data_IF_853075205760
#
_entry.id   IF_853075205760
#
_cell.length_a   1.000
_cell.length_b   1.000
_cell.length_c   1.000
_cell.angle_alpha   90.00
_cell.angle_beta   90.00
_cell.angle_gamma   90.00
#
_symmetry.space_group_name_H-M   'P 1'
#
loop_
_entity.id
_entity.type
_entity.pdbx_description
1 polymer ?
#
# COMPACT_ATOMS: atom_id res chain seq x y z
N UNK A 1 -16.97 23.95 35.51
CA UNK A 1 -16.40 22.83 34.01
C UNK A 1 -16.58 22.78 33.38
N UNK A 2 -16.40 23.28 32.00
CA UNK A 2 -16.96 23.28 31.21
C UNK A 2 -16.36 21.93 29.91
N UNK A 3 -17.48 21.12 30.31
CA UNK A 3 -17.46 19.03 29.69
C UNK A 3 -17.56 19.83 28.27
N UNK A 4 -16.23 19.35 27.65
CA UNK A 4 -16.71 19.16 25.91
C UNK A 4 -17.47 18.24 25.38
N UNK A 5 -18.24 18.96 24.29
CA UNK A 5 -19.55 18.07 23.73
C UNK A 5 -18.45 16.92 23.01
N UNK A 6 -19.03 15.42 23.28
CA UNK A 6 -18.65 14.22 22.18
C UNK A 6 -18.94 14.30 21.11
N UNK A 7 -17.27 14.17 20.72
CA UNK A 7 -16.77 14.42 19.52
C UNK A 7 -16.22 15.96 19.02
N UNK A 8 -16.03 17.01 19.90
CA UNK A 8 -15.09 18.15 20.29
C UNK A 8 -14.08 17.79 19.75
N UNK A 9 -13.24 17.15 20.19
CA UNK A 9 -11.69 16.46 20.01
C UNK A 9 -11.74 16.37 18.17
N UNK A 10 -12.44 15.33 18.03
CA UNK A 10 -12.32 14.50 16.70
C UNK A 10 -12.54 15.69 15.56
N UNK A 11 -13.51 16.90 16.01
CA UNK A 11 -13.73 17.93 15.09
C UNK A 11 -12.76 19.04 15.12
N UNK A 12 -11.98 18.99 16.41
CA UNK A 12 -10.56 20.16 16.99
C UNK A 12 -9.41 19.51 15.74
N UNK A 13 -8.90 18.30 15.63
CA UNK A 13 -8.50 17.26 15.64
C UNK A 13 -8.54 17.23 14.13
N UNK A 14 -9.43 17.34 13.63
CA UNK A 14 -9.38 17.35 11.94
C UNK A 14 -9.64 18.95 11.36
N UNK A 15 -9.16 19.50 12.09
CA UNK A 15 -9.51 21.35 11.69
C UNK A 15 -7.96 21.62 11.53
N UNK A 16 -7.03 21.16 12.64
CA UNK A 16 -5.69 21.56 12.90
C UNK A 16 -4.70 20.55 12.61
N UNK A 17 -4.87 19.66 12.07
CA UNK A 17 -4.05 18.45 11.67
C UNK A 17 -3.80 18.31 10.32
N UNK A 18 -2.69 18.11 10.40
CA UNK A 18 -2.08 18.05 8.52
C UNK A 18 -3.44 17.44 7.85
N UNK A 19 -3.74 17.94 6.80
CA UNK A 19 -4.72 17.13 5.79
C UNK A 19 -4.06 16.02 5.04
N UNK A 20 -2.88 16.36 4.71
CA UNK A 20 -1.58 15.40 3.74
C UNK A 20 -1.75 14.02 4.70
N UNK A 21 -1.13 14.29 6.46
CA UNK A 21 -1.02 13.11 7.19
C UNK A 21 -2.31 12.73 7.36
N UNK A 22 -3.45 13.44 7.85
CA UNK A 22 -4.93 12.40 8.12
C UNK A 22 -5.13 11.71 6.42
N UNK A 23 -5.09 12.40 5.93
CA UNK A 23 -5.71 11.67 4.70
C UNK A 23 -5.05 10.68 4.26
N UNK A 24 -3.74 10.68 4.27
CA UNK A 24 -2.93 9.53 4.11
C UNK A 24 -3.20 8.44 5.24
N UNK A 25 -3.31 8.60 6.21
CA UNK A 25 -3.62 8.04 8.02
C UNK A 25 -4.79 7.47 7.24
N UNK A 26 -5.44 7.94 7.05
CA UNK A 26 -6.85 7.49 6.59
C UNK A 26 -7.25 6.22 5.47
N UNK A 27 -6.52 6.66 4.31
CA UNK A 27 -6.75 5.68 3.32
C UNK A 27 -5.81 4.84 3.28
N UNK A 28 -4.53 5.01 3.89
CA UNK A 28 -4.17 3.62 4.38
C UNK A 28 -4.64 2.64 5.94
N UNK A 29 -5.42 3.49 6.51
CA UNK A 29 -6.25 2.50 7.43
C UNK A 29 -7.22 1.86 7.00
N UNK A 30 -7.69 2.51 5.95
CA UNK A 30 -8.96 1.83 5.02
C UNK A 30 -8.22 0.65 4.60
N UNK A 31 -7.24 0.55 3.89
CA UNK A 31 -6.33 -0.40 3.62
C UNK A 31 -5.62 -1.71 4.54
N UNK A 32 -5.73 -1.28 5.56
CA UNK A 32 -5.82 -2.05 6.79
C UNK A 32 -6.76 -3.24 6.99
N UNK A 33 -7.78 -1.74 7.18
CA UNK A 33 -9.04 -2.15 7.77
C UNK A 33 -9.78 -3.22 6.87
N UNK A 34 -10.07 -4.53 7.55
CA UNK A 34 -11.19 -5.63 6.96
C UNK A 34 -11.77 -4.74 6.50
N UNK A 35 -12.08 -4.01 5.48
CA UNK A 35 -13.26 -3.53 4.69
C UNK A 35 -14.08 -4.74 3.73
N UNK A 36 -13.66 -5.62 3.26
CA UNK A 36 -14.02 -6.50 2.59
C UNK A 36 -14.21 -8.06 2.92
N UNK A 37 -14.42 -8.77 2.21
CA UNK A 37 -14.86 -10.43 2.70
C UNK A 37 -13.89 -11.12 1.82
N UNK A 38 -13.42 -10.43 0.69
CA UNK A 38 -12.23 -11.09 -0.14
C UNK A 38 -10.95 -10.58 0.85
N UNK A 39 -10.68 -9.19 0.87
CA UNK A 39 -9.18 -8.92 1.57
C UNK A 39 -9.39 -9.57 2.97
N UNK A 40 -10.15 -10.30 3.60
CA UNK A 40 -9.42 -11.55 4.84
C UNK A 40 -9.54 -12.36 4.20
N UNK A 41 -10.38 -12.92 3.49
CA UNK A 41 -9.40 -14.26 2.88
C UNK A 41 -7.87 -14.26 2.51
N UNK A 42 -7.63 -13.59 1.37
CA UNK A 42 -6.03 -13.34 1.27
C UNK A 42 -5.29 -12.83 2.55
N UNK A 43 -5.03 -11.98 3.22
CA UNK A 43 -4.36 -11.75 3.98
C UNK A 43 -4.68 -13.00 5.18
N UNK A 44 -5.75 -13.94 5.39
CA UNK A 44 -5.74 -14.15 6.44
C UNK A 44 -5.13 -15.77 5.53
N UNK A 45 -5.02 -16.18 4.23
CA UNK A 45 -4.64 -16.72 3.66
C UNK A 45 -3.34 -17.35 3.55
N UNK A 46 -2.81 -15.93 3.20
CA UNK A 46 -1.21 -15.32 2.96
C UNK A 46 -0.48 -15.54 4.98
N UNK A 47 -1.50 -15.14 5.83
CA UNK A 47 -0.75 -15.68 7.20
C UNK A 47 -0.76 -17.16 7.34
N UNK A 48 -1.81 -17.60 6.77
CA UNK A 48 -1.73 -19.12 6.89
C UNK A 48 -0.88 -19.97 6.62
N UNK A 49 -0.36 -19.55 5.07
CA UNK A 49 0.62 -19.98 4.47
C UNK A 49 2.00 -19.78 4.91
N UNK A 50 2.33 -18.59 5.04
CA UNK A 50 3.28 -17.93 6.18
C UNK A 50 3.78 -19.08 7.36
N UNK A 51 2.66 -19.30 8.35
CA UNK A 51 2.75 -19.94 9.38
C UNK A 51 3.14 -21.46 8.67
N UNK A 52 2.35 -21.94 7.64
CA UNK A 52 2.74 -23.39 7.38
C UNK A 52 4.14 -23.56 7.01
N UNK A 53 4.81 -22.37 6.17
CA UNK A 53 6.26 -21.99 5.67
C UNK A 53 7.13 -22.02 7.05
N UNK A 54 6.69 -21.76 8.21
CA UNK A 54 7.76 -21.02 8.86
C UNK A 54 8.15 -22.45 9.34
N UNK A 55 6.84 -23.40 9.80
CA UNK A 55 7.07 -24.90 11.00
C UNK A 55 7.48 -25.40 10.01
N UNK A 56 7.29 -25.62 8.19
CA UNK A 56 8.32 -26.68 7.57
C UNK A 56 9.58 -26.32 7.91
N UNK A 57 10.50 -24.65 7.62
CA UNK A 57 11.77 -24.27 7.77
C UNK A 57 11.87 -24.60 9.38
N UNK A 58 11.33 -24.02 10.33
CA UNK A 58 11.42 -24.76 11.78
C UNK A 58 12.14 -26.52 11.73
N UNK A 59 11.11 -26.98 11.43
CA UNK A 59 11.23 -28.54 11.54
C UNK A 59 12.32 -29.22 10.81
N UNK A 60 12.79 -28.72 9.09
CA UNK A 60 14.21 -28.66 8.48
C UNK A 60 15.50 -28.25 9.52
N UNK A 61 15.60 -27.31 10.07
CA UNK A 61 16.36 -26.65 10.82
C UNK A 61 16.93 -27.73 11.78
N UNK A 62 15.72 -28.03 12.94
CA UNK A 62 16.08 -29.17 13.89
C UNK A 62 16.13 -30.07 13.17
N UNK A 63 16.19 -30.90 12.20
CA UNK A 63 16.16 -32.05 11.88
C UNK A 63 18.04 -31.87 11.19
N UNK A 64 18.17 -31.01 10.58
CA UNK A 64 19.76 -30.74 9.93
C UNK A 64 20.52 -30.16 11.11
N UNK A 65 20.26 -29.66 12.40
CA UNK A 65 20.89 -29.72 13.48
C UNK A 65 21.07 -31.13 13.71
N UNK A 66 20.10 -31.87 14.11
CA UNK A 66 20.04 -33.04 14.99
C UNK A 66 21.53 -34.06 13.77
N UNK A 67 21.21 -34.04 12.68
CA UNK A 67 22.12 -34.50 12.25
C UNK A 67 23.60 -34.08 11.98
N UNK A 68 23.94 -33.42 12.13
CA UNK A 68 25.29 -32.13 12.36
C UNK A 68 25.40 -33.05 13.63
N UNK A 69 24.88 -33.07 14.71
CA UNK A 69 25.18 -33.84 15.91
C UNK A 69 25.47 -35.16 16.08
N UNK A 70 24.92 -35.71 15.33
CA UNK A 70 25.52 -37.51 15.20
C UNK A 70 26.14 -37.14 14.49
N UNK A 71 26.58 -36.69 13.39
CA UNK A 71 28.23 -36.36 12.56
C UNK A 71 28.87 -36.15 13.63
N UNK A 72 29.25 -35.12 14.23
CA UNK A 72 29.99 -34.87 15.12
C UNK A 72 30.48 -35.86 16.40
N UNK A 73 29.30 -36.32 16.73
CA UNK A 73 29.68 -37.52 17.99
C UNK A 73 30.32 -38.74 17.15
N UNK A 74 29.93 -38.97 15.90
CA UNK A 74 30.02 -40.31 15.06
C UNK A 74 31.63 -40.08 14.52
N UNK A 75 32.59 -38.50 14.21
CA UNK A 75 33.60 -38.04 14.07
C UNK A 75 34.69 -38.40 15.41
N UNK A 76 33.62 -37.51 16.66
CA UNK A 76 34.57 -37.90 17.52
C UNK A 76 34.98 -39.05 18.42
N UNK A 77 34.17 -40.09 18.19
CA UNK A 77 34.16 -41.24 17.87
C UNK A 77 35.23 -42.46 17.22
N UNK A 78 35.36 -41.88 16.37
CA UNK A 78 36.50 -42.96 15.36
C UNK A 78 37.66 -41.40 15.36
N UNK A 79 38.56 -42.59 16.18
CA UNK A 79 40.16 -42.01 16.84
C UNK A 79 40.77 -42.39 15.33
N UNK A 80 41.82 -41.18 15.00
CA UNK A 80 42.67 -41.33 13.94
C UNK A 80 43.15 -42.72 13.47
N UNK A 81 42.97 -43.33 12.19
CA UNK A 81 44.01 -44.05 12.03
C UNK A 81 45.03 -44.25 11.48
N UNK A 82 46.32 -44.60 11.19
CA UNK A 82 47.49 -44.34 10.87
C UNK A 82 47.50 -44.55 9.22
N UNK A 83 47.92 -43.40 8.74
CA UNK A 83 47.43 -42.93 6.81
C UNK A 83 48.68 -44.01 6.22
N UNK A 84 48.00 -45.16 5.66
CA UNK A 84 48.76 -46.15 5.15
C UNK A 84 48.00 -45.06 3.20
N UNK A 85 48.90 -45.14 2.09
CA UNK A 85 48.85 -44.65 1.02
C UNK A 85 48.28 -45.05 0.32
N UNK A 86 46.69 -44.97 0.12
CA UNK A 86 45.46 -45.25 -1.16
C UNK A 86 45.75 -44.10 -2.15
N UNK A 87 46.26 -43.73 -2.86
CA UNK A 87 46.33 -42.38 -3.70
C UNK A 87 45.74 -43.29 -4.90
N UNK A 88 45.61 -44.36 -5.37
CA UNK A 88 45.14 -44.92 -6.77
C UNK A 88 43.11 -45.20 -6.63
N UNK A 89 42.73 -45.05 -5.17
CA UNK A 89 41.15 -45.61 -4.74
C UNK A 89 40.72 -44.15 -4.85
N UNK A 90 41.42 -42.90 -4.39
CA UNK A 90 40.31 -41.59 -4.29
C UNK A 90 39.55 -40.72 -5.38
N UNK A 91 41.19 -40.83 -6.47
CA UNK A 91 40.65 -40.63 -7.71
C UNK A 91 39.85 -41.45 -8.51
N UNK A 92 39.84 -42.57 -8.56
CA UNK A 92 38.56 -43.15 -9.53
C UNK A 92 37.49 -42.89 -8.45
N UNK A 93 37.35 -43.06 -7.34
CA UNK A 93 36.20 -42.71 -6.47
C UNK A 93 35.29 -41.49 -6.92
N UNK A 94 36.16 -40.51 -7.22
CA UNK A 94 35.77 -39.19 -7.33
C UNK A 94 35.49 -38.77 -8.88
N UNK A 95 36.01 -39.68 -9.67
CA UNK A 95 35.96 -39.23 -10.84
C UNK A 95 34.60 -40.22 -11.22
N UNK A 96 34.22 -41.54 -10.38
CA UNK A 96 32.89 -42.61 -10.31
C UNK A 96 31.73 -41.15 -9.97
N UNK A 97 32.08 -40.37 -8.87
CA UNK A 97 31.00 -39.77 -8.38
C UNK A 97 30.49 -38.28 -9.23
N UNK A 98 31.78 -38.01 -10.01
CA UNK A 98 31.24 -36.71 -10.70
C UNK A 98 30.55 -36.88 -12.11
N UNK A 99 31.17 -38.25 -12.70
CA UNK A 99 30.48 -38.60 -13.58
C UNK A 99 28.82 -38.92 -13.59
N UNK A 100 28.45 -39.65 -12.13
CA UNK A 100 27.23 -40.35 -12.08
C UNK A 100 26.25 -38.85 -11.46
N UNK A 101 26.89 -37.58 -11.19
CA UNK A 101 26.85 -36.52 -10.84
C UNK A 101 26.07 -35.30 -11.92
N UNK A 102 26.84 -35.65 -12.89
CA UNK A 102 26.42 -34.94 -14.47
C UNK A 102 25.49 -35.84 -15.45
N UNK A 103 25.38 -37.41 -15.14
CA UNK A 103 24.51 -38.18 -16.40
C UNK A 103 23.27 -38.08 -16.20
N UNK A 104 22.87 -37.67 -14.51
CA UNK A 104 21.02 -37.51 -14.38
C UNK A 104 20.88 -36.57 -13.57
N UNK A 105 20.22 -35.38 -14.13
CA UNK A 105 19.22 -34.52 -13.04
C UNK A 105 18.46 -35.23 -12.66
N UNK A 106 18.13 -36.43 -11.93
CA UNK A 106 16.98 -36.35 -11.39
C UNK A 106 16.02 -35.41 -11.00
N UNK A 107 15.55 -34.86 -12.15
CA UNK A 107 14.21 -34.07 -11.92
C UNK A 107 12.57 -34.72 -11.33
N UNK A 108 13.07 -35.02 -10.25
CA UNK A 108 11.90 -35.29 -9.31
C UNK A 108 10.01 -34.90 -9.86
N UNK A 109 9.36 -35.66 -9.69
CA UNK A 109 7.85 -35.25 -10.17
C UNK A 109 7.85 -34.19 -9.72
N UNK A 110 8.31 -33.61 -8.20
CA UNK A 110 7.96 -32.24 -7.78
C UNK A 110 8.79 -30.82 -8.48
N UNK A 111 9.82 -31.03 -9.39
CA UNK A 111 10.61 -30.05 -9.41
C UNK A 111 9.96 -28.84 -10.82
N UNK A 112 8.66 -29.73 -11.47
CA UNK A 112 7.88 -29.08 -12.55
C UNK A 112 7.02 -28.04 -11.94
N UNK A 113 6.21 -28.94 -10.84
CA UNK A 113 5.49 -27.81 -10.35
C UNK A 113 5.76 -26.60 -9.74
N UNK A 114 7.54 -26.57 -8.71
CA UNK A 114 7.82 -25.56 -8.08
C UNK A 114 8.20 -24.54 -9.42
N UNK A 115 9.02 -25.31 -10.13
CA UNK A 115 9.60 -23.86 -11.02
C UNK A 115 8.25 -23.26 -11.62
N UNK A 116 7.08 -24.07 -11.90
CA UNK A 116 6.06 -23.14 -12.37
C UNK A 116 5.23 -22.12 -11.44
N UNK A 117 5.28 -22.54 -10.58
CA UNK A 117 4.95 -22.01 -8.91
C UNK A 117 6.20 -20.52 -8.92
N UNK A 118 6.99 -21.22 -9.17
CA UNK A 118 8.07 -20.26 -8.63
C UNK A 118 8.24 -18.70 -10.18
N UNK A 119 7.86 -19.44 -11.48
CA UNK A 119 7.76 -18.38 -12.49
C UNK A 119 6.39 -17.48 -12.33
N UNK A 120 5.27 -18.26 -12.16
CA UNK A 120 4.39 -17.57 -11.43
C UNK A 120 4.27 -16.24 -10.43
N UNK A 121 5.41 -16.60 -9.77
CA UNK A 121 5.70 -15.88 -8.34
C UNK A 121 6.49 -14.42 -8.77
N UNK A 122 7.13 -14.84 -10.26
CA UNK A 122 8.23 -13.98 -10.42
C UNK A 122 7.39 -13.41 -11.18
N UNK A 123 6.58 -13.47 -12.39
CA UNK A 123 6.09 -13.12 -13.34
C UNK A 123 5.24 -11.77 -12.63
N UNK A 124 4.36 -12.25 -11.40
CA UNK A 124 3.15 -11.78 -10.50
C UNK A 124 4.34 -10.44 -9.92
N UNK A 125 5.48 -10.78 -9.21
CA UNK A 125 6.21 -9.76 -8.70
C UNK A 125 6.73 -8.52 -9.68
N UNK A 126 7.19 -8.96 -10.93
CA UNK A 126 7.47 -8.36 -12.02
C UNK A 126 6.42 -7.37 -12.62
N UNK A 127 5.10 -7.80 -12.60
CA UNK A 127 3.69 -6.91 -13.17
C UNK A 127 3.55 -6.16 -11.93
N UNK A 128 3.42 -6.67 -10.66
CA UNK A 128 3.19 -5.77 -9.72
C UNK A 128 4.61 -4.41 -9.78
N UNK A 129 5.80 -4.66 -9.86
CA UNK A 129 6.55 -3.77 -9.55
C UNK A 129 6.51 -2.55 -10.68
N UNK A 130 6.09 -3.57 -12.53
CA UNK A 130 5.86 -2.03 -13.44
C UNK A 130 4.36 -1.57 -13.11
N UNK A 131 3.73 -1.89 -12.71
CA UNK A 131 2.25 -1.16 -12.35
C UNK A 131 2.77 -0.20 -11.03
N UNK A 132 3.34 -0.19 -10.07
CA UNK A 132 3.42 0.53 -9.28
C UNK A 132 4.13 1.51 -9.52
N UNK A 133 5.49 1.62 -11.11
CA UNK A 133 5.90 2.23 -11.29
C UNK A 133 5.26 3.19 -12.13
N UNK A 134 4.35 2.65 -13.12
CA UNK A 134 3.50 3.20 -13.84
C UNK A 134 2.36 3.97 -13.18
N UNK A 135 2.35 3.41 -11.77
CA UNK A 135 1.03 4.39 -11.23
C UNK A 135 1.30 5.51 -10.57
N UNK A 136 2.55 5.45 -9.70
CA UNK A 136 3.05 6.79 -9.29
C UNK A 136 3.65 7.62 -10.74
N UNK A 137 4.24 6.98 -11.37
CA UNK A 137 5.03 8.12 -12.75
C UNK A 137 3.24 8.78 -13.11
N UNK A 138 2.50 8.11 -13.77
CA UNK A 138 1.25 8.49 -14.07
C UNK A 138 0.70 9.52 -13.62
N UNK A 139 0.62 9.18 -11.87
CA UNK A 139 -0.31 10.05 -11.13
C UNK A 139 0.19 11.14 -11.18
N UNK A 140 1.73 11.51 -10.53
CA UNK A 140 2.56 12.35 -10.52
C UNK A 140 2.76 13.54 -11.69
N UNK A 141 2.82 12.79 -12.66
CA UNK A 141 2.70 13.86 -14.08
C UNK A 141 1.37 14.55 -14.45
N UNK A 142 0.39 13.90 -13.73
CA UNK A 142 -1.15 14.68 -13.99
C UNK A 142 -1.44 15.58 -12.93
N UNK A 143 -0.60 15.20 -11.18
CA UNK A 143 -1.08 15.79 -10.38
C UNK A 143 -0.34 16.40 -10.00
N UNK A 144 1.67 16.85 -10.41
CA UNK A 144 2.06 17.99 -9.66
C UNK A 144 1.38 19.65 -10.33
N UNK A 145 0.92 19.45 -10.94
CA UNK A 145 0.19 20.94 -11.76
C UNK A 145 -0.84 21.13 -10.22
N UNK A 146 -1.16 20.40 -9.95
CA UNK A 146 -2.48 20.96 -8.67
C UNK A 146 -1.83 21.08 -7.60
N UNK A 147 -1.27 22.23 -6.66
CA UNK A 147 -1.01 21.88 -5.38
C UNK A 147 -1.72 21.43 -4.26
N UNK A 148 -3.13 22.14 -4.21
CA UNK A 148 -3.88 21.45 -3.90
C UNK A 148 -4.55 20.12 -3.61
N UNK A 149 -3.89 19.23 -4.56
CA UNK A 149 -3.94 18.37 -4.41
C UNK A 149 -3.14 17.53 -3.31
N UNK A 150 -3.49 17.17 -2.21
CA UNK A 150 -2.54 16.93 -0.94
C UNK A 150 -1.87 15.72 -0.97
N UNK A 151 -3.25 14.40 -1.66
CA UNK A 151 -3.31 13.09 -1.58
C UNK A 151 -3.85 12.71 -2.80
N UNK A 152 -2.58 11.89 -3.78
CA UNK A 152 -2.97 11.23 -5.18
C UNK A 152 -3.29 9.89 -4.95
N UNK A 153 -4.24 9.53 -5.82
CA UNK A 153 -4.47 7.94 -5.87
C UNK A 153 -3.60 6.99 -6.30
N UNK A 154 -2.59 7.14 -6.69
CA UNK A 154 -1.57 6.70 -7.13
C UNK A 154 -1.77 4.75 -8.06
N UNK A 155 -2.73 5.45 -8.91
CA UNK A 155 -3.42 4.53 -9.75
C UNK A 155 -2.64 4.62 -11.23
N UNK A 156 -3.30 3.76 -11.71
CA UNK A 156 -2.07 3.62 -13.20
C UNK A 156 -3.08 4.06 -13.87
N UNK A 157 -3.20 5.74 -14.54
CA UNK A 157 -4.07 6.06 -15.51
C UNK A 157 -3.79 6.57 -16.69
N UNK A 158 -3.74 5.31 -17.28
CA UNK A 158 -3.24 5.11 -18.85
C UNK A 158 -4.22 6.19 -19.42
N UNK A 159 -3.52 7.14 -20.30
CA UNK A 159 -4.79 7.90 -21.10
C UNK A 159 -5.76 8.92 -20.85
N UNK A 160 -5.61 8.84 -19.69
CA UNK A 160 -6.39 9.86 -18.62
C UNK A 160 -5.97 11.29 -19.00
N UNK A 161 -7.04 12.44 -18.88
CA UNK A 161 -6.45 13.85 -19.12
C UNK A 161 -6.53 14.34 -17.35
N UNK A 162 -7.40 14.08 -16.40
CA UNK A 162 -7.88 14.84 -15.25
C UNK A 162 -7.03 13.95 -14.17
N UNK A 163 -6.34 14.83 -13.51
CA UNK A 163 -6.06 14.04 -11.88
C UNK A 163 -6.63 13.33 -11.27
N UNK A 164 -6.16 12.39 -10.67
CA UNK A 164 -6.88 11.25 -9.81
C UNK A 164 -6.68 11.59 -8.37
N UNK A 165 -6.96 13.21 -7.97
CA UNK A 165 -7.01 13.24 -6.68
C UNK A 165 -7.71 12.84 -5.34
N UNK A 166 -7.27 12.27 -4.68
CA UNK A 166 -7.85 11.81 -3.44
C UNK A 166 -8.30 12.71 -2.22
N UNK A 167 -7.53 13.60 -1.96
CA UNK A 167 -7.98 15.11 -0.97
C UNK A 167 -7.39 15.90 -1.63
N UNK A 168 -8.55 17.10 -1.90
CA UNK A 168 -7.99 18.60 -1.45
C UNK A 168 -7.87 19.27 -0.48
N UNK A 169 -6.72 19.93 -0.18
CA UNK A 169 -7.13 20.90 0.76
C UNK A 169 -6.43 22.20 0.53
N UNK A 170 -7.52 23.42 0.68
CA UNK A 170 -7.06 24.54 0.95
C UNK A 170 -7.34 25.30 1.64
N UNK A 171 -6.78 25.87 2.73
CA UNK A 171 -6.38 26.18 3.98
C UNK A 171 -5.72 27.43 3.87
N UNK A 172 -6.25 28.04 4.41
CA UNK A 172 -5.81 30.04 5.50
C UNK A 172 -5.75 29.68 6.46
N UNK A 173 -5.09 29.07 7.20
CA UNK A 173 -4.97 28.59 8.46
C UNK A 173 -4.69 30.18 9.55
N UNK A 174 -4.04 31.37 8.89
CA UNK A 174 -2.91 32.76 9.34
C UNK A 174 -3.88 33.73 8.16
N UNK A 175 -4.62 34.34 7.97
CA UNK A 175 -4.67 35.79 7.34
C UNK A 175 -4.09 36.46 7.73
N UNK A 176 -3.77 37.17 6.98
CA UNK A 176 -2.22 38.12 7.34
C UNK A 176 -3.13 39.69 7.52
N UNK A 177 -4.09 39.95 6.49
CA UNK A 177 -4.67 41.12 7.30
C UNK A 177 -6.40 40.88 6.83
N UNK A 178 -7.75 42.08 7.42
CA UNK A 178 -8.66 41.91 7.72
C UNK A 178 -9.36 42.04 5.82
N UNK A 179 -8.64 42.73 4.82
CA UNK A 179 -9.15 42.36 3.68
C UNK A 179 -9.23 40.69 2.98
N UNK A 180 -7.98 39.99 3.53
CA UNK A 180 -7.87 38.90 3.15
C UNK A 180 -9.29 37.80 3.57
N UNK A 181 -9.46 38.22 5.00
CA UNK A 181 -10.33 37.30 5.84
C UNK A 181 -11.65 37.77 5.51
N UNK A 182 -11.81 38.98 5.01
CA UNK A 182 -13.43 39.29 4.29
C UNK A 182 -13.43 39.03 3.03
N UNK A 183 -12.59 39.25 2.15
CA UNK A 183 -12.33 38.55 0.96
C UNK A 183 -11.06 37.30 0.23
N UNK A 184 -11.58 36.51 0.65
CA UNK A 184 -10.86 35.48 0.74
C UNK A 184 -10.88 35.18 -0.89
N UNK A 185 -9.44 34.22 -1.64
CA UNK A 185 -9.77 33.93 -2.83
C UNK A 185 -10.67 33.00 -2.72
N UNK A 186 -11.31 33.00 -4.02
CA UNK A 186 -11.90 32.04 -4.34
C UNK A 186 -11.65 30.48 -5.43
N UNK A 187 -11.77 29.62 -4.91
CA UNK A 187 -11.33 28.27 -5.30
C UNK A 187 -12.30 27.05 -5.62
N UNK A 188 -13.58 27.49 -5.97
CA UNK A 188 -14.35 26.92 -6.89
C UNK A 188 -13.93 26.02 -8.22
N UNK A 189 -12.92 27.07 -8.75
CA UNK A 189 -12.71 26.49 -10.04
C UNK A 189 -11.26 25.08 -9.92
N UNK A 190 -10.56 25.53 -9.20
CA UNK A 190 -9.49 24.70 -8.60
C UNK A 190 -10.19 23.03 -7.77
N UNK A 191 -11.39 23.34 -7.12
CA UNK A 191 -11.54 22.29 -6.76
C UNK A 191 -12.71 21.39 -7.85
N UNK A 192 -13.31 22.02 -8.64
CA UNK A 192 -13.97 21.53 -10.00
C UNK A 192 -12.92 21.05 -11.23
N UNK A 193 -11.70 21.18 -11.21
CA UNK A 193 -10.74 21.29 -12.05
C UNK A 193 -10.29 19.45 -11.04
N UNK A 194 -10.11 19.08 -9.99
CA UNK A 194 -9.69 18.08 -9.64
C UNK A 194 -10.75 17.09 -9.09
N UNK A 195 -11.81 17.79 -9.18
CA UNK A 195 -13.18 16.49 -9.15
C UNK A 195 -13.40 16.17 -10.55
N UNK A 196 -13.24 16.70 -11.42
CA UNK A 196 -13.50 16.53 -12.61
C UNK A 196 -13.32 14.75 -12.80
N UNK A 197 -12.08 14.12 -11.97
CA UNK A 197 -11.85 12.61 -12.14
C UNK A 197 -12.70 11.69 -11.52
N UNK A 198 -13.74 12.36 -10.57
CA UNK A 198 -14.69 11.45 -9.67
C UNK A 198 -13.41 10.72 -8.79
N UNK A 199 -12.79 11.07 -7.88
CA UNK A 199 -11.54 10.14 -7.47
C UNK A 199 -11.92 10.66 -5.95
N UNK A 200 -12.23 12.06 -5.51
CA UNK A 200 -12.20 12.75 -4.40
C UNK A 200 -12.47 12.11 -3.40
N UNK A 201 -11.90 12.03 -2.19
CA UNK A 201 -12.75 11.35 -0.57
C UNK A 201 -13.04 12.45 0.30
N UNK A 202 -11.86 13.24 0.28
CA UNK A 202 -11.66 13.65 1.37
C UNK A 202 -11.51 15.97 0.55
N UNK A 203 -12.16 16.35 0.87
CA UNK A 203 -12.88 17.84 0.60
C UNK A 203 -12.50 18.92 1.74
N UNK A 204 -11.71 19.69 1.94
CA UNK A 204 -11.34 20.45 3.22
C UNK A 204 -10.86 22.03 2.96
N UNK A 205 -11.83 22.82 2.76
CA UNK A 205 -11.70 24.33 2.19
C UNK A 205 -11.89 24.95 3.64
N UNK A 206 -10.81 25.79 4.10
CA UNK A 206 -11.03 26.86 5.75
C UNK A 206 -10.35 27.82 4.58
N UNK A 207 -11.10 29.25 5.37
CA UNK A 207 -11.04 30.18 5.18
C UNK A 207 -10.64 30.63 3.83
N UNK A 208 -11.39 30.05 2.35
CA UNK A 208 -11.47 30.34 0.74
C UNK A 208 -12.76 30.56 0.43
N UNK A 209 -13.04 31.31 -0.70
CA UNK A 209 -14.38 30.69 -0.85
C UNK A 209 -14.58 29.63 -1.80
N UNK A 210 -15.66 29.17 -1.80
CA UNK A 210 -16.67 28.12 -2.53
C UNK A 210 -17.76 28.48 -2.26
N UNK A 211 -18.61 30.11 -3.03
CA UNK A 211 -20.09 30.40 -2.89
C UNK A 211 -20.79 29.25 -2.97
N UNK A 212 -20.54 28.65 -4.22
CA UNK A 212 -21.17 27.63 -5.14
C UNK A 212 -20.25 26.28 -5.05
N UNK A 213 -20.74 25.09 -4.88
CA UNK A 213 -20.02 23.61 -5.11
C UNK A 213 -20.35 23.19 -6.15
N UNK A 214 -19.31 22.54 -6.85
CA UNK A 214 -18.59 22.93 -8.66
C UNK A 214 -19.85 21.29 -8.75
N UNK A 215 -20.08 21.38 -10.12
CA UNK A 215 -21.38 19.85 -10.36
C UNK A 215 -20.53 18.72 -10.39
N UNK A 216 -18.84 18.90 -10.93
CA UNK A 216 -18.33 17.95 -11.01
C UNK A 216 -17.76 17.46 -10.00
N UNK A 217 -18.44 17.89 -8.64
CA UNK A 217 -18.19 16.86 -7.01
C UNK A 217 -19.23 16.04 -7.15
N UNK A 218 -20.27 16.07 -8.07
CA UNK A 218 -21.45 15.09 -8.06
C UNK A 218 -20.69 14.14 -8.50
N UNK A 219 -19.55 14.19 -9.72
CA UNK A 219 -18.66 12.67 -10.16
C UNK A 219 -18.45 11.80 -8.60
N UNK A 220 -17.72 12.63 -7.89
CA UNK A 220 -16.99 11.50 -6.65
C UNK A 220 -17.97 11.35 -5.53
N UNK A 221 -18.22 9.79 -6.41
CA UNK A 221 -19.34 8.86 -5.78
C UNK A 221 -18.85 8.42 -4.36
N UNK A 222 -17.43 8.75 -3.78
CA UNK A 222 -16.45 7.80 -2.37
C UNK A 222 -16.26 8.78 -1.62
N UNK A 223 -17.17 9.52 -1.74
CA UNK A 223 -16.45 11.17 -0.93
C UNK A 223 -16.76 10.67 0.41
N UNK A 224 -16.31 11.05 1.13
CA UNK A 224 -16.16 10.44 2.70
C UNK A 224 -16.43 11.78 3.91
N UNK A 225 -15.51 12.71 3.48
CA UNK A 225 -15.27 13.98 4.23
C UNK A 225 -15.56 14.86 3.45
N UNK A 226 -16.05 15.95 3.58
CA UNK A 226 -16.01 17.48 3.58
C UNK A 226 -15.99 18.33 4.64
N UNK A 227 -14.77 19.47 4.65
CA UNK A 227 -15.03 20.39 5.86
C UNK A 227 -15.13 21.65 4.95
N UNK A 228 -16.25 22.32 5.27
CA UNK A 228 -16.17 23.64 4.97
C UNK A 228 -16.56 24.97 5.78
N UNK A 229 -15.54 25.51 6.14
CA UNK A 229 -15.12 26.04 7.52
C UNK A 229 -15.05 27.99 6.61
N UNK A 230 -15.60 28.97 6.70
CA UNK A 230 -15.95 30.48 6.71
C UNK A 230 -15.79 30.16 5.24
N UNK A 231 -16.55 29.73 3.93
CA UNK A 231 -16.51 29.43 2.46
C UNK A 231 -16.99 30.54 2.05
N UNK A 232 -18.30 31.23 2.85
CA UNK A 232 -18.95 32.15 1.82
C UNK A 232 -20.57 31.26 1.34
N UNK A 233 -20.35 29.62 1.55
CA UNK A 233 -21.16 28.87 1.13
C UNK A 233 -22.34 29.35 1.73
N UNK A 234 -23.55 29.67 0.78
CA UNK A 234 -24.65 30.26 1.11
C UNK A 234 -25.74 28.85 1.63
N UNK A 235 -26.32 27.79 0.51
CA UNK A 235 -26.95 26.76 0.32
C UNK A 235 -25.80 25.47 -0.35
N UNK A 236 -26.01 24.54 -0.07
CA UNK A 236 -25.58 23.43 -0.10
C UNK A 236 -26.95 22.42 -0.96
N UNK A 237 -26.12 22.11 -2.30
CA UNK A 237 -26.98 21.30 -3.42
C UNK A 237 -27.67 20.05 -2.93
N UNK A 238 -29.13 19.91 -3.49
CA UNK A 238 -29.55 18.45 -3.31
C UNK A 238 -29.21 17.67 -3.02
N UNK A 239 -27.99 17.59 -4.15
CA UNK A 239 -27.86 16.55 -4.70
C UNK A 239 -26.45 15.82 -3.50
N UNK A 240 -26.44 16.68 -2.64
CA UNK A 240 -25.17 16.77 -1.55
C UNK A 240 -25.79 15.21 -0.49
N UNK A 241 -27.35 15.00 -0.59
CA UNK A 241 -27.83 14.04 -0.16
C UNK A 241 -27.81 12.48 -0.95
N UNK A 242 -27.45 12.72 -2.33
CA UNK A 242 -27.19 11.54 -3.37
C UNK A 242 -25.95 10.83 -2.71
N UNK A 243 -24.71 10.94 -1.73
CA UNK A 243 -23.76 10.57 -1.23
C UNK A 243 -23.79 10.11 -0.46
N UNK A 244 -23.66 8.68 -0.21
CA UNK A 244 -23.67 7.34 0.17
C UNK A 244 -22.87 7.15 0.86
N UNK A 245 -20.99 7.76 0.95
CA UNK A 245 -20.37 7.32 1.50
C UNK A 245 -20.10 8.74 2.78
N UNK A 246 -20.55 10.01 2.35
CA UNK A 246 -20.05 11.05 3.21
C UNK A 246 -20.31 10.37 4.88
N UNK A 247 -19.29 10.73 5.28
CA UNK A 247 -19.48 10.06 6.82
C UNK A 247 -19.25 11.66 7.95
N UNK A 248 -19.06 12.60 6.95
CA UNK A 248 -18.48 14.00 7.93
C UNK A 248 -18.66 14.89 6.99
N UNK A 249 -19.42 16.38 7.25
CA UNK A 249 -19.41 17.61 7.05
C UNK A 249 -19.54 18.29 7.56
#
# INVERSE_FOLDING_TARGET
METLSPGSFDIIARIFGDPSQISSFCNAFHYLQFSSGSSLFYKSALNLLSLYKWRKIIKTLIHNNHERQIERKRKALIKPVPRESRSGSITAAITKRLSETLTKPKFGKHLAPKLLLSLVFLAAGISTFVYSIGSVVSTTDLCSKYEKCVLASYQWNFGEKHCTCLAFADRQMSPKNYAEWTNPEDTTSKLAALAMAGELRIVQVINRAVPELPEELKACRYLEQMILAYTKTQHLPEWMSEFSHLKYL
#
